data_IF_730103492577
#
_entry.id   IF_730103492577
#
_cell.length_a   1.000
_cell.length_b   1.000
_cell.length_c   1.000
_cell.angle_alpha   90.00
_cell.angle_beta   90.00
_cell.angle_gamma   90.00
#
_symmetry.space_group_name_H-M   'P 1'
#
loop_
_entity.id
_entity.type
_entity.pdbx_description
1 polymer ?
#
# COMPACT_ATOMS: atom_id res chain seq x y z
N UNK A 1 2.61 -9.18 9.47
CA UNK A 1 3.53 -9.70 7.83
C UNK A 1 2.97 -10.42 6.92
N UNK A 2 2.97 -9.77 5.58
CA UNK A 2 2.38 -10.31 4.12
C UNK A 2 3.17 -11.43 3.37
N UNK A 3 2.43 -12.29 2.97
CA UNK A 3 2.61 -13.08 1.86
C UNK A 3 2.99 -12.72 0.77
N UNK A 4 4.13 -12.97 0.16
CA UNK A 4 4.52 -12.59 -1.16
C UNK A 4 4.29 -13.73 -2.19
N UNK A 5 3.89 -13.48 -3.44
CA UNK A 5 3.96 -14.52 -4.36
C UNK A 5 4.74 -14.08 -5.94
N UNK A 6 6.06 -14.81 -5.51
CA UNK A 6 6.89 -14.32 -6.89
C UNK A 6 6.62 -15.29 -8.03
N UNK A 7 6.31 -14.90 -9.48
CA UNK A 7 6.75 -15.78 -10.76
C UNK A 7 7.90 -15.49 -11.28
N UNK A 8 8.88 -16.48 -11.68
CA UNK A 8 10.10 -16.06 -12.58
C UNK A 8 10.00 -16.75 -13.44
N UNK A 9 10.88 -16.31 -15.00
CA UNK A 9 10.96 -16.97 -15.51
C UNK A 9 12.08 -17.22 -16.60
N UNK A 10 12.85 -17.91 -16.83
CA UNK A 10 13.98 -18.33 -17.70
C UNK A 10 15.27 -18.47 -16.44
N UNK A 11 14.60 -18.98 -15.48
CA UNK A 11 15.39 -19.10 -14.05
C UNK A 11 15.94 -20.54 -14.09
N UNK A 12 17.55 -20.81 -13.75
CA UNK A 12 17.95 -22.38 -13.25
C UNK A 12 16.80 -23.12 -12.12
N UNK A 13 16.86 -24.29 -12.13
CA UNK A 13 16.91 -24.82 -10.72
C UNK A 13 16.46 -24.09 -9.52
N UNK A 14 15.96 -24.15 -9.20
CA UNK A 14 15.70 -23.41 -7.45
C UNK A 14 15.63 -24.73 -6.68
N UNK A 15 16.24 -25.79 -6.73
CA UNK A 15 16.16 -26.84 -5.85
C UNK A 15 16.81 -27.08 -4.78
N UNK A 16 18.11 -26.21 -4.70
CA UNK A 16 18.79 -26.04 -3.48
C UNK A 16 17.93 -24.57 -2.62
N UNK A 17 16.60 -24.29 -3.04
CA UNK A 17 16.48 -23.28 -2.22
C UNK A 17 16.75 -21.86 -2.69
N UNK A 18 15.97 -21.08 -2.39
CA UNK A 18 15.73 -19.56 -2.00
C UNK A 18 15.66 -18.57 -1.33
N UNK A 19 16.13 -17.30 -0.97
CA UNK A 19 15.69 -16.25 -0.19
C UNK A 19 15.34 -14.99 -0.89
N UNK A 20 14.93 -14.46 -0.32
CA UNK A 20 13.90 -13.21 -0.27
C UNK A 20 14.51 -12.20 -0.15
N UNK A 21 15.17 -11.28 -0.60
CA UNK A 21 16.16 -10.42 -0.23
C UNK A 21 15.73 -8.62 -0.54
N UNK A 22 15.11 -7.97 1.03
CA UNK A 22 14.87 -6.68 0.67
C UNK A 22 15.81 -5.60 0.57
N UNK A 23 16.39 -5.54 -0.38
CA UNK A 23 18.03 -4.58 -0.74
C UNK A 23 18.56 -5.64 0.31
N UNK A 24 19.68 -4.59 0.66
CA UNK A 24 20.19 -5.29 1.53
C UNK A 24 20.04 -5.24 3.19
N UNK A 25 18.66 -4.98 3.50
CA UNK A 25 18.05 -4.41 4.82
C UNK A 25 17.69 -6.17 5.48
N UNK A 26 16.95 -6.65 4.64
CA UNK A 26 16.44 -8.08 4.97
C UNK A 26 16.33 -9.29 4.25
N UNK A 27 16.54 -10.01 4.92
CA UNK A 27 16.81 -11.73 3.87
C UNK A 27 16.27 -12.46 4.39
N UNK A 28 14.77 -13.20 4.23
CA UNK A 28 13.41 -14.15 4.27
C UNK A 28 13.91 -15.32 3.83
N UNK A 29 13.49 -16.31 3.98
CA UNK A 29 13.56 -17.47 3.59
C UNK A 29 12.04 -17.79 2.47
N UNK A 30 12.67 -17.95 0.70
CA UNK A 30 11.39 -18.09 0.10
C UNK A 30 11.33 -19.44 -0.02
N UNK A 31 9.90 -20.04 -0.08
CA UNK A 31 9.09 -21.40 -0.22
C UNK A 31 9.13 -21.56 -1.36
N UNK A 32 9.51 -22.86 -1.94
CA UNK A 32 9.09 -23.07 -3.42
C UNK A 32 7.90 -23.96 -3.78
N UNK A 33 6.28 -23.54 -3.92
CA UNK A 33 5.53 -24.53 -4.41
C UNK A 33 4.67 -24.04 -5.78
N UNK A 34 4.78 -25.27 -6.54
CA UNK A 34 4.04 -25.46 -7.60
C UNK A 34 4.81 -24.30 -8.80
N UNK A 35 6.19 -24.19 -8.35
CA UNK A 35 6.96 -23.15 -9.94
C UNK A 35 6.58 -21.60 -9.02
N UNK A 36 6.21 -21.72 -7.95
CA UNK A 36 6.04 -19.78 -7.42
C UNK A 36 6.97 -19.89 -6.37
N UNK A 37 7.76 -18.85 -6.03
CA UNK A 37 8.49 -18.66 -4.92
C UNK A 37 7.39 -17.55 -3.57
N UNK A 38 7.01 -18.21 -2.46
CA UNK A 38 6.52 -17.59 -1.30
C UNK A 38 7.40 -17.01 -0.51
N UNK A 39 7.66 -15.44 -0.12
CA UNK A 39 8.59 -15.06 0.75
C UNK A 39 7.24 -14.18 1.86
N UNK A 40 8.09 -13.85 2.90
CA UNK A 40 7.51 -13.34 3.84
C UNK A 40 8.15 -11.35 3.42
N UNK A 41 6.98 -10.45 3.60
CA UNK A 41 7.31 -9.50 3.96
C UNK A 41 7.93 -9.12 5.12
N UNK A 42 9.05 -8.37 5.08
CA UNK A 42 9.73 -7.38 6.25
C UNK A 42 8.52 -7.12 7.40
N UNK A 43 9.06 -7.31 8.81
CA UNK A 43 8.26 -6.85 9.65
C UNK A 43 8.05 -5.09 9.82
N UNK A 44 6.36 -4.70 10.58
CA UNK A 44 6.98 -3.19 10.53
C UNK A 44 8.08 -2.70 11.43
N UNK A 45 8.76 -3.27 12.28
CA UNK A 45 9.87 -3.07 12.73
C UNK A 45 11.04 -2.37 11.80
N UNK A 46 11.40 -3.92 10.87
CA UNK A 46 12.45 -4.13 10.24
C UNK A 46 12.01 -2.92 8.46
N UNK A 47 10.70 -2.40 8.83
CA UNK A 47 10.09 -1.54 7.38
C UNK A 47 10.68 -0.31 7.50
N UNK A 48 10.53 0.23 9.59
CA UNK A 48 10.59 1.55 9.43
C UNK A 48 11.88 2.51 9.26
N UNK A 49 13.47 1.57 9.42
CA UNK A 49 14.28 2.46 9.05
C UNK A 49 14.35 2.22 7.32
N UNK A 50 13.98 2.00 6.54
CA UNK A 50 13.85 1.67 4.87
C UNK A 50 13.00 2.60 4.58
N UNK A 51 11.74 3.03 4.65
CA UNK A 51 10.91 4.36 4.50
C UNK A 51 10.91 5.18 5.54
N UNK A 52 12.00 5.68 6.71
CA UNK A 52 12.68 7.01 7.46
C UNK A 52 12.65 7.83 6.36
N UNK A 53 11.80 9.23 6.32
CA UNK A 53 12.27 10.49 5.95
C UNK A 53 11.88 10.29 4.25
N UNK A 54 11.30 9.24 3.84
CA UNK A 54 10.82 9.04 2.37
C UNK A 54 9.54 9.30 1.95
N UNK A 55 9.06 10.18 2.60
CA UNK A 55 7.95 10.34 2.26
C UNK A 55 6.48 9.60 2.08
N UNK A 56 5.80 9.74 1.43
CA UNK A 56 4.56 8.91 0.66
C UNK A 56 4.78 7.52 0.31
N UNK A 57 6.37 7.53 -0.51
CA UNK A 57 6.78 5.89 -0.99
C UNK A 57 7.82 5.95 -0.66
N UNK A 58 8.73 4.74 -0.55
CA UNK A 58 10.31 4.39 -1.21
C UNK A 58 9.90 3.06 -2.05
N UNK A 59 10.36 3.18 -3.15
CA UNK A 59 11.00 2.50 -4.06
C UNK A 59 12.13 1.66 -3.66
N UNK A 60 12.23 0.21 -3.74
CA UNK A 60 13.33 -0.63 -3.01
C UNK A 60 13.54 -1.63 -4.16
N UNK A 61 14.38 -2.39 -4.09
CA UNK A 61 14.88 -3.73 -4.81
C UNK A 61 14.65 -4.96 -4.02
N UNK A 62 13.44 -5.85 -4.52
CA UNK A 62 13.33 -7.48 -4.26
C UNK A 62 14.05 -8.46 -5.07
N UNK A 63 15.06 -9.17 -4.49
CA UNK A 63 15.80 -10.00 -5.22
C UNK A 63 16.00 -11.20 -4.73
N UNK A 64 16.39 -11.91 -5.59
CA UNK A 64 16.04 -13.76 -5.30
C UNK A 64 17.11 -13.81 -4.97
N UNK A 65 17.83 -14.64 -4.12
CA UNK A 65 19.39 -14.68 -3.84
C UNK A 65 19.47 -16.61 -4.09
N UNK A 66 19.94 -16.98 -4.53
CA UNK A 66 19.86 -18.37 -4.42
C UNK A 66 21.06 -19.47 -3.21
N UNK A 67 20.60 -19.97 -2.40
CA UNK A 67 21.12 -20.31 -1.27
C UNK A 67 22.28 -21.20 -2.17
N UNK A 68 22.54 -21.83 -3.13
CA UNK A 68 23.55 -22.69 -3.25
C UNK A 68 24.98 -22.09 -3.61
N UNK A 69 24.58 -20.66 -4.30
CA UNK A 69 25.92 -20.01 -4.83
C UNK A 69 25.50 -18.52 -4.01
N UNK A 70 24.93 -18.02 -2.92
CA UNK A 70 24.75 -17.05 -2.45
C UNK A 70 24.57 -15.40 -3.41
N UNK A 71 24.08 -15.85 -4.45
CA UNK A 71 24.48 -14.55 -5.28
C UNK A 71 22.74 -14.66 -5.64
N UNK A 72 22.46 -12.95 -5.70
CA UNK A 72 21.28 -12.56 -6.41
C UNK A 72 21.34 -12.79 -7.74
N UNK A 73 20.35 -13.43 -8.52
CA UNK A 73 19.99 -13.26 -10.13
C UNK A 73 18.63 -12.72 -10.39
N UNK A 74 17.92 -12.25 -10.00
CA UNK A 74 16.91 -11.90 -10.45
C UNK A 74 16.23 -10.82 -9.27
N UNK A 75 15.12 -9.50 -9.61
CA UNK A 75 15.06 -8.52 -9.22
C UNK A 75 13.53 -8.08 -9.73
N UNK A 76 13.02 -7.22 -8.95
CA UNK A 76 11.80 -6.54 -9.21
C UNK A 76 11.68 -5.07 -8.23
N UNK A 77 10.81 -4.46 -8.38
CA UNK A 77 10.79 -3.38 -7.93
C UNK A 77 9.42 -3.63 -6.78
N UNK A 78 9.90 -3.50 -5.50
CA UNK A 78 8.89 -3.64 -4.80
C UNK A 78 8.85 -1.95 -3.57
N UNK A 79 7.68 -1.66 -3.57
CA UNK A 79 6.98 -0.35 -2.43
C UNK A 79 6.33 -0.82 -1.86
N UNK A 80 7.07 0.12 -1.09
CA UNK A 80 6.88 0.55 0.35
C UNK A 80 6.32 2.11 0.47
N UNK A 81 4.76 2.10 0.47
CA UNK A 81 3.90 3.18 0.87
C UNK A 81 3.40 3.74 2.43
N UNK A 82 3.07 5.04 1.99
CA UNK A 82 3.09 5.38 4.20
C UNK A 82 1.98 6.39 4.07
N UNK A 83 0.38 5.66 3.59
CA UNK A 83 -0.91 6.73 3.98
C UNK A 83 -0.89 8.01 4.83
N UNK A 84 -0.31 7.78 6.27
CA UNK A 84 -0.01 8.59 7.33
C UNK A 84 0.77 9.72 6.95
N UNK A 85 1.53 10.51 5.87
CA UNK A 85 2.37 11.00 5.65
C UNK A 85 0.94 12.08 5.34
N UNK A 86 0.15 11.90 4.41
CA UNK A 86 -1.00 12.62 4.00
C UNK A 86 -1.49 13.62 5.07
N UNK A 87 -1.79 15.05 5.09
CA UNK A 87 -1.89 15.50 6.10
C UNK A 87 -3.17 16.43 5.48
N UNK A 88 -4.13 16.10 4.18
CA UNK A 88 -5.19 16.67 3.42
C UNK A 88 -6.07 15.49 2.83
N UNK A 89 -6.96 15.47 2.91
CA UNK A 89 -8.55 14.56 2.13
C UNK A 89 -8.00 14.17 0.87
N UNK A 90 -7.56 15.65 0.26
CA UNK A 90 -7.27 15.47 -1.16
C UNK A 90 -5.89 15.10 -1.53
N UNK A 91 -4.94 15.28 -0.86
CA UNK A 91 -3.45 14.10 -0.73
C UNK A 91 -3.68 13.01 -0.95
N UNK A 92 -4.34 12.45 0.23
CA UNK A 92 -4.80 11.45 0.58
C UNK A 92 -5.55 10.43 -0.14
N UNK A 93 -6.51 11.10 -1.00
CA UNK A 93 -7.52 10.13 -1.79
C UNK A 93 -7.01 10.34 -3.41
N UNK A 94 -6.19 11.50 -3.79
CA UNK A 94 -5.83 11.38 -4.97
C UNK A 94 -4.32 10.54 -4.82
N UNK A 95 -3.85 10.05 -4.41
CA UNK A 95 -2.54 9.72 -4.29
C UNK A 95 -2.76 8.38 -4.95
N UNK A 96 -1.89 7.99 -5.39
CA UNK A 96 -1.37 6.86 -6.12
C UNK A 96 -1.49 5.31 -5.57
N UNK A 97 -1.39 5.62 -4.01
CA UNK A 97 -2.09 4.54 -3.27
C UNK A 97 -3.56 4.21 -2.69
N UNK A 98 -3.75 2.74 -2.21
CA UNK A 98 -5.37 2.77 -2.19
C UNK A 98 -5.41 3.59 -0.42
N UNK A 99 -4.93 4.25 -0.04
CA UNK A 99 -5.26 5.15 1.06
C UNK A 99 -7.21 5.66 1.09
N UNK A 100 -6.94 6.03 2.36
CA UNK A 100 -8.53 6.39 3.27
C UNK A 100 -8.28 7.34 4.22
N UNK A 101 -8.93 8.76 3.56
CA UNK A 101 -9.44 9.67 4.49
C UNK A 101 -10.32 9.64 5.96
N UNK A 102 -9.61 9.94 6.95
CA UNK A 102 -10.82 9.56 7.86
C UNK A 102 -11.37 10.72 8.22
N UNK A 103 -12.56 11.10 7.40
CA UNK A 103 -13.11 12.74 7.97
C UNK A 103 -12.82 13.14 9.13
N UNK A 104 -13.37 12.23 10.69
CA UNK A 104 -13.37 12.65 11.59
C UNK A 104 -12.10 12.90 12.44
N UNK A 105 -11.20 11.90 12.03
CA UNK A 105 -10.40 11.75 12.48
C UNK A 105 -9.02 13.01 12.04
N UNK A 106 -9.44 12.99 10.89
CA UNK A 106 -8.74 14.30 10.36
C UNK A 106 -7.18 13.66 10.28
N UNK A 107 -7.33 12.28 10.10
CA UNK A 107 -5.65 12.02 9.13
C UNK A 107 -6.52 10.40 7.83
N UNK A 108 -5.39 10.16 7.16
CA UNK A 108 -5.20 9.62 6.07
C UNK A 108 -4.46 8.15 7.00
N UNK A 109 -4.90 7.03 6.09
CA UNK A 109 -4.47 6.18 7.11
C UNK A 109 -4.68 4.60 5.82
N UNK A 110 -4.16 3.81 5.42
CA UNK A 110 -4.08 2.64 4.60
C UNK A 110 -5.17 1.35 4.96
N UNK A 111 -5.67 1.67 6.65
CA UNK A 111 -6.63 0.75 7.34
C UNK A 111 -7.75 1.23 7.52
N UNK A 112 -9.10 1.28 6.98
CA UNK A 112 -10.41 1.86 7.03
C UNK A 112 -11.06 1.72 8.57
N UNK A 113 -10.44 0.30 8.71
CA UNK A 113 -11.20 0.64 10.23
C UNK A 113 -10.52 1.16 11.38
N UNK A 114 -9.55 2.21 10.62
CA UNK A 114 -8.89 3.09 11.92
C UNK A 114 -9.94 4.34 12.07
N UNK A 115 -10.66 4.45 10.76
CA UNK A 115 -11.84 5.30 10.99
C UNK A 115 -13.08 5.34 12.09
N UNK A 116 -13.32 6.51 12.81
CA UNK A 116 -14.08 6.19 13.68
C UNK A 116 -15.33 5.62 13.33
N UNK A 117 -16.23 5.44 12.02
CA UNK A 117 -17.61 5.59 11.72
C UNK A 117 -16.97 5.40 10.20
N UNK A 118 -18.00 4.13 9.61
CA UNK A 118 -18.51 4.02 7.83
C UNK A 118 -18.53 4.90 7.44
N UNK A 119 -19.28 5.75 7.77
CA UNK A 119 -19.88 7.29 6.98
C UNK A 119 -18.83 8.19 7.09
N UNK A 120 -17.70 8.49 7.57
CA UNK A 120 -16.24 9.21 7.70
C UNK A 120 -15.37 8.57 6.85
N UNK A 121 -15.65 7.03 6.52
CA UNK A 121 -14.26 6.98 5.48
C UNK A 121 -14.52 7.43 4.18
N UNK A 122 -13.65 8.24 3.57
CA UNK A 122 -13.43 8.45 1.87
C UNK A 122 -12.53 7.94 1.48
N UNK A 123 -12.63 7.48 -0.11
CA UNK A 123 -11.47 7.10 -0.48
C UNK A 123 -11.87 7.69 -2.22
N UNK A 124 -12.34 8.51 -2.25
CA UNK A 124 -12.41 9.50 -3.57
C UNK A 124 -12.58 10.82 -3.30
N UNK A 125 -11.57 11.80 -4.24
CA UNK A 125 -12.15 13.32 -4.21
C UNK A 125 -13.50 13.47 -4.97
N UNK A 126 -14.01 12.86 -5.51
CA UNK A 126 -15.42 12.49 -6.57
C UNK A 126 -16.73 11.99 -6.09
N UNK A 127 -17.70 12.64 -5.94
CA UNK A 127 -18.76 11.93 -5.77
C UNK A 127 -19.53 11.14 -6.75
N UNK A 128 -19.58 9.96 -6.50
CA UNK A 128 -19.87 8.66 -7.77
C UNK A 128 -21.61 8.57 -7.32
N UNK A 129 -22.40 9.81 -7.69
CA UNK A 129 -24.18 9.63 -7.81
C UNK A 129 -24.25 7.79 -8.06
N UNK A 130 -25.08 7.67 -7.66
CA UNK A 130 -25.78 6.03 -8.05
C UNK A 130 -26.62 6.23 -9.81
N UNK A 131 -26.43 5.31 -10.66
CA UNK A 131 -27.22 5.58 -11.99
C UNK A 131 -28.45 6.27 -11.80
N UNK A 132 -29.39 6.32 -11.00
CA UNK A 132 -31.27 6.55 -10.97
C UNK A 132 -31.07 7.48 -10.19
N UNK A 133 -30.79 8.72 -10.35
CA UNK A 133 -31.16 10.21 -9.87
C UNK A 133 -30.86 11.22 -10.85
N UNK A 134 -32.19 11.34 -11.47
CA UNK A 134 -32.18 12.09 -12.49
C UNK A 134 -32.38 13.81 -11.96
N UNK A 135 -32.08 14.77 -10.63
CA UNK A 135 -32.25 15.91 -9.99
C UNK A 135 -30.87 15.86 -9.67
N UNK A 136 -29.55 15.57 -10.34
CA UNK A 136 -28.36 15.59 -9.70
C UNK A 136 -27.70 16.72 -10.21
N UNK A 137 -27.59 17.42 -11.01
CA UNK A 137 -26.99 18.38 -11.42
C UNK A 137 -26.81 20.04 -10.37
N UNK A 138 -27.91 20.73 -9.54
CA UNK A 138 -28.02 21.24 -9.04
C UNK A 138 -27.24 21.42 -7.53
N UNK A 139 -26.93 20.52 -7.36
CA UNK A 139 -26.37 20.05 -5.64
C UNK A 139 -24.45 20.03 -5.31
N UNK A 140 -24.36 20.36 -6.70
CA UNK A 140 -22.51 19.32 -6.85
C UNK A 140 -21.36 20.34 -6.38
N UNK A 141 -21.73 21.94 -5.78
CA UNK A 141 -20.69 22.45 -5.63
C UNK A 141 -20.16 22.14 -3.53
N UNK A 142 -21.33 21.66 -3.14
CA UNK A 142 -21.13 21.32 -1.61
C UNK A 142 -20.65 19.91 -0.59
N UNK A 143 -21.02 19.43 -2.15
CA UNK A 143 -20.55 17.46 -1.11
C UNK A 143 -19.44 17.12 -2.03
N UNK A 144 -18.27 17.39 -1.95
CA UNK A 144 -17.04 16.79 -1.91
C UNK A 144 -16.87 15.75 -0.52
N UNK A 145 -16.71 14.95 -1.12
CA UNK A 145 -16.39 13.98 0.19
C UNK A 145 -15.10 14.45 1.09
N UNK A 146 -14.36 15.39 0.29
CA UNK A 146 -13.47 16.09 1.61
C UNK A 146 -13.80 17.52 1.55
N UNK A 147 -14.77 17.89 1.06
CA UNK A 147 -15.60 18.96 1.88
C UNK A 147 -15.24 18.77 3.26
N UNK A 148 -14.78 20.20 4.07
CA UNK A 148 -14.96 20.17 5.58
C UNK A 148 -16.58 20.42 5.72
N UNK A 149 -17.22 19.49 6.83
CA UNK A 149 -18.07 19.64 7.50
C UNK A 149 -18.35 21.10 8.29
N UNK A 150 -18.92 22.52 7.21
CA UNK A 150 -18.55 23.60 8.12
C UNK A 150 -20.10 23.13 9.73
N UNK A 151 -20.55 22.00 9.68
CA UNK A 151 -21.12 21.38 11.07
C UNK A 151 -20.19 20.64 11.91
N UNK A 152 -19.41 20.88 12.45
CA UNK A 152 -19.72 20.59 14.10
C UNK A 152 -20.61 20.35 14.80
N UNK A 153 -20.95 18.79 15.19
CA UNK A 153 -22.29 18.79 16.17
C UNK A 153 -21.30 19.39 17.88
N UNK A 154 -22.58 20.58 18.26
CA UNK A 154 -22.46 20.71 19.32
C UNK A 154 -22.81 19.28 20.89
#
# INVERSE_FOLDING_TARGET
MLSLSLQTQNVPSLSAGVNCSFEDYVETEGRIYGGRIFCLSPSTKEVAPITRDQGDQRVIKLYLKSKETGKKFASVDFVFYNCSVHQSCLSCVNGNFPCHWCKYRHMCTQDASDCSFQEGRVNSSEFVAPAESNTAHLRRLGESPCAISSRLPE
#
